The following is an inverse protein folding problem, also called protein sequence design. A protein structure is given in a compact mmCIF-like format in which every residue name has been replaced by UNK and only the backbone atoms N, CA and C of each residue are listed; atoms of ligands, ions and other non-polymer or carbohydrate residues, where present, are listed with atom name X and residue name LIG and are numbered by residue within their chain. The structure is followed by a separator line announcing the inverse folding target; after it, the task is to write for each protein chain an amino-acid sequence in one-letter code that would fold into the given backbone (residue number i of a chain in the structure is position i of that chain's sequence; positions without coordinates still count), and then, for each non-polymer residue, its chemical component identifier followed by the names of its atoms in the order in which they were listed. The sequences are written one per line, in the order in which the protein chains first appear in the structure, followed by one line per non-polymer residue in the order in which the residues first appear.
data_IF_681200763573
#
_entry.id   IF_681200763573
#
_cell.length_a   1.000
_cell.length_b   1.000
_cell.length_c   1.000
_cell.angle_alpha   90.00
_cell.angle_beta   90.00
_cell.angle_gamma   90.00
#
_symmetry.space_group_name_H-M   'P 1'
#
loop_
_entity.id
_entity.type
_entity.pdbx_description
1 polymer ?
#
# COMPACT_ATOMS: atom_id res chain seq x y z
N UNK A 1 22.71 -6.62 -35.62
CA UNK A 1 22.70 -5.62 -34.96
C UNK A 1 21.40 -4.74 -34.67
N UNK A 2 21.44 -3.96 -36.24
CA UNK A 2 20.18 -3.06 -36.44
C UNK A 2 18.53 -3.68 -35.94
N UNK A 3 18.32 -5.41 -36.31
CA UNK A 3 17.19 -5.58 -35.95
C UNK A 3 16.62 -6.05 -34.84
N UNK A 4 18.26 -6.17 -34.01
CA UNK A 4 17.87 -6.56 -32.29
C UNK A 4 17.49 -5.01 -31.53
N UNK A 5 18.11 -4.05 -31.98
CA UNK A 5 18.03 -2.81 -31.11
C UNK A 5 16.48 -2.07 -31.42
N UNK A 6 15.90 -3.02 -32.92
CA UNK A 6 14.84 -2.26 -33.31
C UNK A 6 13.70 -3.49 -32.59
N UNK A 7 14.07 -4.18 -32.60
CA UNK A 7 12.88 -4.87 -31.34
C UNK A 7 12.96 -4.96 -30.17
N UNK A 8 13.95 -4.45 -29.48
CA UNK A 8 14.08 -3.62 -27.65
C UNK A 8 13.67 -2.16 -28.35
N UNK A 9 13.90 -1.80 -28.80
CA UNK A 9 13.31 -0.07 -28.88
C UNK A 9 11.84 -0.69 -29.01
N UNK A 10 10.74 -1.49 -29.60
CA UNK A 10 9.58 -1.58 -29.92
C UNK A 10 9.07 -2.57 -28.00
N UNK A 11 9.74 -3.13 -27.61
CA UNK A 11 9.39 -3.90 -26.19
C UNK A 11 9.71 -2.55 -25.93
N UNK A 12 10.15 -1.80 -25.08
CA UNK A 12 10.05 -0.65 -24.49
C UNK A 12 8.75 -0.04 -24.61
N UNK A 13 8.67 0.38 -26.48
CA UNK A 13 7.36 1.60 -26.46
C UNK A 13 6.37 0.77 -25.73
N UNK A 14 6.44 -0.22 -26.37
CA UNK A 14 5.02 -1.70 -25.60
C UNK A 14 4.86 -1.06 -24.17
N UNK A 15 6.05 -1.50 -23.32
CA UNK A 15 5.81 -1.64 -21.89
C UNK A 15 5.65 0.33 -21.73
N UNK A 16 6.25 1.25 -22.00
CA UNK A 16 5.61 2.62 -21.77
C UNK A 16 4.35 2.77 -21.79
N UNK A 17 3.94 2.57 -23.22
CA UNK A 17 2.15 2.23 -23.10
C UNK A 17 1.15 1.37 -22.81
N UNK A 18 1.60 0.56 -22.39
CA UNK A 18 0.78 -0.41 -21.49
C UNK A 18 1.06 0.41 -19.91
N UNK A 19 2.38 0.98 -19.47
CA UNK A 19 1.78 1.49 -18.01
C UNK A 19 1.66 2.44 -18.08
N UNK A 20 1.46 3.47 -19.08
CA UNK A 20 0.45 4.71 -19.26
C UNK A 20 -0.90 4.82 -19.13
N UNK A 21 -1.66 3.47 -19.66
CA UNK A 21 -2.65 2.59 -20.35
C UNK A 21 -3.73 2.20 -18.66
N UNK A 22 -2.16 1.41 -18.32
CA UNK A 22 -3.59 0.02 -17.38
C UNK A 22 -2.05 0.60 -15.87
N UNK A 23 -1.33 0.95 -15.93
CA UNK A 23 -0.37 0.93 -14.40
C UNK A 23 -0.12 2.54 -13.59
N UNK A 24 -0.52 3.23 -14.69
CA UNK A 24 -0.54 5.12 -14.36
C UNK A 24 -1.82 5.15 -13.68
N UNK A 25 -1.88 5.88 -12.51
CA UNK A 25 -3.30 6.23 -12.46
C UNK A 25 -3.78 7.64 -13.08
N UNK A 26 -5.13 7.37 -13.86
CA UNK A 26 -5.35 8.53 -14.52
C UNK A 26 -5.22 9.99 -13.92
N UNK A 27 -5.00 10.47 -14.62
CA UNK A 27 -5.14 12.03 -13.86
C UNK A 27 -6.12 12.45 -13.13
N UNK A 28 -7.57 12.31 -14.21
CA UNK A 28 -9.19 12.20 -13.55
C UNK A 28 -8.97 12.10 -11.90
N UNK A 29 -8.73 11.10 -11.79
CA UNK A 29 -8.45 9.87 -10.37
C UNK A 29 -7.77 10.36 -9.49
N UNK A 30 -7.05 11.15 -10.33
CA UNK A 30 -5.66 11.42 -9.28
C UNK A 30 -5.86 13.05 -8.71
N UNK A 31 -6.81 13.95 -9.42
CA UNK A 31 -7.43 15.06 -9.05
C UNK A 31 -9.11 14.60 -8.17
N UNK A 32 -9.35 13.67 -8.15
CA UNK A 32 -11.04 13.65 -7.42
C UNK A 32 -10.52 13.23 -5.89
N UNK A 33 -9.10 12.46 -6.10
CA UNK A 33 -8.90 12.01 -4.43
C UNK A 33 -7.78 12.83 -4.01
N UNK A 34 -7.01 13.73 -4.69
CA UNK A 34 -5.81 14.34 -4.64
C UNK A 34 -6.15 15.39 -3.89
N UNK A 35 -5.74 15.09 -2.40
CA UNK A 35 -5.54 15.31 -1.19
C UNK A 35 -6.40 16.47 -0.11
N UNK A 36 -7.31 17.55 -1.03
CA UNK A 36 -8.08 18.27 -0.14
C UNK A 36 -8.98 17.37 0.91
N UNK A 37 -9.97 16.63 0.32
CA UNK A 37 -10.82 16.27 1.15
C UNK A 37 -10.39 15.21 2.33
N UNK A 38 -9.46 14.46 1.79
CA UNK A 38 -8.65 14.11 2.70
C UNK A 38 -7.63 13.94 3.97
N UNK A 39 -7.04 15.33 2.95
CA UNK A 39 -6.17 17.00 4.41
C UNK A 39 -7.60 17.10 5.25
N UNK A 40 -8.40 17.88 4.79
CA UNK A 40 -9.58 18.33 5.53
C UNK A 40 -10.03 17.01 6.26
N UNK A 41 -10.51 15.96 6.15
CA UNK A 41 -10.63 14.72 7.22
C UNK A 41 -9.96 14.23 7.89
N UNK A 42 -7.99 14.37 7.91
CA UNK A 42 -7.18 14.40 8.61
C UNK A 42 -7.09 15.32 9.75
N UNK A 43 -7.13 16.51 8.78
CA UNK A 43 -7.00 17.89 9.76
C UNK A 43 -7.99 18.00 10.71
N UNK A 44 -9.20 18.10 10.70
CA UNK A 44 -10.41 17.48 11.60
C UNK A 44 -10.38 16.25 12.52
N UNK A 45 -9.76 15.08 12.49
CA UNK A 45 -9.43 14.12 13.19
C UNK A 45 -8.83 14.73 14.12
N UNK A 46 -7.27 15.49 14.15
CA UNK A 46 -6.42 15.74 14.65
C UNK A 46 -6.52 16.80 15.89
N UNK A 47 -7.40 18.03 15.11
CA UNK A 47 -7.77 19.07 15.72
C UNK A 47 -8.87 18.77 17.22
N UNK A 48 -10.07 17.29 17.09
CA UNK A 48 -10.93 17.24 18.21
C UNK A 48 -9.46 15.77 18.97
N UNK A 49 -8.69 15.34 18.31
CA UNK A 49 -7.49 14.22 18.73
C UNK A 49 -6.84 15.17 19.72
N UNK A 50 -6.44 16.26 19.66
CA UNK A 50 -5.52 17.26 20.09
C UNK A 50 -5.98 17.85 21.01
N UNK A 51 -6.99 18.40 21.34
CA UNK A 51 -8.01 19.34 21.90
C UNK A 51 -8.55 18.51 22.64
N UNK A 52 -9.10 17.50 22.79
CA UNK A 52 -9.13 16.58 23.88
C UNK A 52 -8.82 15.97 24.68
N UNK A 53 -7.42 15.89 24.19
CA UNK A 53 -6.20 15.06 25.18
C UNK A 53 -4.71 15.60 25.04
N UNK A 54 -4.44 16.82 25.92
CA UNK A 54 -3.35 17.00 26.13
C UNK A 54 -2.33 16.30 25.88
N UNK A 55 -2.28 15.21 26.74
CA UNK A 55 -1.13 14.00 26.10
C UNK A 55 -0.52 13.84 24.91
N UNK A 56 -2.00 13.40 24.25
CA UNK A 56 -1.47 13.35 22.96
C UNK A 56 -1.03 14.48 21.98
N UNK A 57 -1.26 15.76 22.55
CA UNK A 57 -1.25 17.33 21.96
C UNK A 57 0.13 16.97 22.14
N UNK A 58 0.70 16.81 22.99
CA UNK A 58 2.29 17.25 23.37
C UNK A 58 3.62 16.08 22.80
N UNK A 59 2.54 14.56 22.54
CA UNK A 59 3.25 13.44 22.13
C UNK A 59 3.09 13.33 20.21
N UNK A 60 2.24 13.83 19.86
CA UNK A 60 2.35 14.07 18.42
C UNK A 60 3.15 14.68 17.96
N UNK A 61 4.71 14.94 17.22
CA UNK A 61 5.49 15.22 16.57
C UNK A 61 5.18 15.72 15.43
N UNK A 62 4.60 14.88 14.26
CA UNK A 62 3.98 15.21 12.90
C UNK A 62 3.17 14.10 12.84
N UNK A 63 2.57 14.29 11.45
CA UNK A 63 2.14 13.17 10.71
C UNK A 63 2.66 13.10 9.21
N UNK A 64 2.47 12.47 8.91
CA UNK A 64 2.95 12.28 6.90
C UNK A 64 2.41 11.13 6.45
N UNK A 65 1.92 11.54 5.11
CA UNK A 65 1.57 10.53 3.74
C UNK A 65 2.95 9.63 4.20
N UNK A 66 2.43 7.61 4.31
CA UNK A 66 3.25 6.76 4.06
C UNK A 66 2.56 6.18 3.17
N UNK A 67 3.32 4.82 2.85
CA UNK A 67 2.64 3.98 1.63
C UNK A 67 2.88 4.71 0.55
N UNK A 68 2.27 3.85 -0.72
CA UNK A 68 2.41 3.49 -1.99
C UNK A 68 1.80 5.07 -2.59
N UNK A 69 1.26 6.08 -1.93
CA UNK A 69 0.70 7.12 -2.43
C UNK A 69 1.00 8.04 -3.34
N UNK A 70 2.64 7.98 -3.44
CA UNK A 70 3.44 9.34 -4.51
C UNK A 70 3.67 8.09 -5.34
N UNK A 71 5.15 7.39 -5.41
CA UNK A 71 5.84 7.13 -6.50
C UNK A 71 5.24 5.85 -6.80
N UNK A 72 5.27 4.76 -5.97
CA UNK A 72 4.58 3.14 -6.38
C UNK A 72 3.46 3.10 -6.23
N UNK A 73 2.25 4.30 -6.08
CA UNK A 73 0.84 3.66 -6.44
C UNK A 73 0.10 3.53 -7.72
N UNK A 74 -0.02 1.93 -8.18
CA UNK A 74 -0.97 1.75 -9.36
C UNK A 74 -1.78 1.50 -9.38
N UNK A 75 -2.69 1.55 -8.17
CA UNK A 75 -4.59 0.99 -8.23
C UNK A 75 -5.17 2.49 -8.04
N UNK A 76 -6.47 2.69 -7.41
CA UNK A 76 -7.01 4.16 -7.01
C UNK A 76 -6.44 4.60 -6.28
N UNK A 77 -6.38 6.35 -6.41
CA UNK A 77 -5.63 6.53 -4.57
C UNK A 77 -7.27 6.67 -4.06
N UNK A 78 -7.85 5.72 -3.64
CA UNK A 78 -8.94 5.68 -2.81
C UNK A 78 -8.56 4.83 -1.27
N UNK A 79 -7.22 4.81 -0.94
CA UNK A 79 -6.74 4.35 0.71
C UNK A 79 -5.46 4.62 0.51
N UNK A 80 -5.45 5.65 1.79
CA UNK A 80 -4.22 6.92 2.74
C UNK A 80 -3.44 5.95 3.64
N UNK A 81 -2.16 5.30 3.74
CA UNK A 81 -1.76 5.42 4.37
C UNK A 81 -0.92 6.40 5.38
N UNK A 82 -1.42 6.54 6.65
CA UNK A 82 -0.83 8.18 7.34
C UNK A 82 -0.03 7.65 8.33
N UNK A 83 0.89 7.93 8.49
CA UNK A 83 1.71 7.02 10.27
C UNK A 83 1.61 9.19 10.47
N UNK A 84 1.22 8.98 11.88
CA UNK A 84 1.37 9.57 13.08
C UNK A 84 2.33 9.32 14.28
N UNK A 85 3.47 10.66 14.12
CA UNK A 85 4.71 10.17 14.89
C UNK A 85 4.61 10.55 16.20
N UNK A 86 4.67 9.55 17.23
CA UNK A 86 4.50 9.77 18.56
C UNK A 86 6.01 9.78 19.39
N UNK A 87 6.73 10.57 19.67
CA UNK A 87 7.44 11.61 20.21
C UNK A 87 7.50 12.26 22.18
N UNK A 88 8.02 10.97 22.57
CA UNK A 88 7.81 11.27 24.21
C UNK A 88 8.90 11.80 24.41
N UNK A 89 8.55 12.73 25.37
CA UNK A 89 9.41 13.39 25.90
C UNK A 89 10.95 12.15 26.43
N UNK A 90 11.69 12.99 26.38
CA UNK A 90 13.14 12.34 26.64
C UNK A 90 13.14 10.71 25.85
N UNK A 91 12.38 10.61 24.13
CA UNK A 91 12.56 9.80 23.92
C UNK A 91 14.03 9.09 23.20
N UNK A 92 15.53 9.90 23.22
CA UNK A 92 16.51 9.26 23.50
C UNK A 92 16.69 8.78 24.36
N UNK A 93 16.29 8.51 25.64
CA UNK A 93 16.30 7.90 26.62
C UNK A 93 15.96 6.27 26.82
N UNK A 94 15.10 6.37 25.78
CA UNK A 94 14.05 4.72 25.72
C UNK A 94 15.52 3.88 25.65
N UNK A 95 15.97 3.03 25.91
CA UNK A 95 16.12 2.13 25.69
C UNK A 95 15.94 0.64 24.38
N UNK A 96 16.16 0.64 23.19
CA UNK A 96 15.69 -0.20 22.49
C UNK A 96 16.84 -1.29 22.43
N UNK A 97 16.23 -2.91 22.18
CA UNK A 97 16.78 -3.84 21.88
C UNK A 97 16.11 -4.51 20.98
N UNK A 98 17.00 -5.41 20.46
CA UNK A 98 16.51 -6.60 19.29
C UNK A 98 15.46 -7.50 20.27
N UNK A 99 14.56 -7.61 19.13
CA UNK A 99 13.83 -8.93 20.13
C UNK A 99 14.10 -10.19 19.63
N UNK A 100 14.67 -11.12 20.65
CA UNK A 100 15.88 -11.71 20.13
C UNK A 100 14.90 -13.22 19.73
N UNK A 101 13.32 -13.32 19.61
CA UNK A 101 12.38 -14.41 19.66
C UNK A 101 11.74 -14.09 17.99
N UNK A 102 11.77 -12.32 17.80
CA UNK A 102 10.61 -11.94 16.79
C UNK A 102 11.89 -10.84 16.19
N UNK A 103 12.57 -11.82 14.52
CA UNK A 103 13.37 -10.92 13.74
C UNK A 103 12.35 -9.66 13.41
N UNK A 104 13.50 -8.53 12.87
CA UNK A 104 12.99 -7.64 12.94
C UNK A 104 11.76 -6.43 13.80
N UNK A 105 11.67 -6.85 15.06
CA UNK A 105 11.20 -5.95 15.93
C UNK A 105 12.33 -5.76 17.07
N UNK A 106 11.81 -4.54 17.91
CA UNK A 106 12.51 -4.30 19.13
C UNK A 106 11.83 -4.26 20.42
N UNK A 107 12.58 -4.18 21.28
CA UNK A 107 11.52 -4.14 22.89
C UNK A 107 11.58 -2.68 23.40
N UNK A 108 11.49 -1.79 23.65
CA UNK A 108 11.44 -0.49 24.34
C UNK A 108 11.19 -0.13 25.91
N UNK A 109 12.48 -0.28 26.58
CA UNK A 109 12.08 0.05 27.74
C UNK A 109 12.54 1.25 28.30
N UNK A 110 11.21 1.68 28.98
CA UNK A 110 11.10 3.52 29.31
C UNK A 110 11.37 3.81 31.21
N UNK A 111 12.20 2.60 31.80
CA UNK A 111 12.73 2.94 32.81
C UNK A 111 13.37 4.52 32.98
N UNK A 112 14.45 4.28 32.12
CA UNK A 112 15.48 5.86 31.68
C UNK A 112 14.53 6.63 32.07
N UNK A 113 13.58 6.85 30.92
CA UNK A 113 12.56 7.86 31.03
C UNK A 113 11.57 8.90 31.67
N UNK A 114 11.08 7.54 32.65
CA UNK A 114 10.56 7.28 33.76
C UNK A 114 10.97 8.14 34.81
N UNK A 115 12.35 7.55 34.94
CA UNK A 115 13.02 8.36 35.90
C UNK A 115 13.43 9.57 35.68
N UNK A 116 13.59 10.10 34.26
CA UNK A 116 14.04 11.85 33.87
C UNK A 116 12.57 12.54 34.25
N UNK A 117 11.59 11.97 33.60
CA UNK A 117 10.23 12.57 34.01
C UNK A 117 10.26 12.72 35.41
N UNK A 118 10.13 11.45 36.57
CA UNK A 118 9.56 12.15 37.60
C UNK A 118 10.41 13.49 38.28
N UNK A 119 11.44 13.80 37.88
CA UNK A 119 12.54 15.21 38.23
C UNK A 119 12.06 16.15 37.44
N UNK A 120 11.07 15.82 36.68
CA UNK A 120 11.07 17.33 36.09
C UNK A 120 9.99 17.67 35.90
N UNK A 121 9.85 19.17 36.41
CA UNK A 121 9.28 19.69 36.96
C UNK A 121 8.02 20.36 36.08
N UNK A 122 7.74 20.26 35.34
CA UNK A 122 7.05 20.66 34.34
C UNK A 122 5.84 19.75 34.55
N UNK A 123 4.69 20.63 34.67
CA UNK A 123 2.86 19.64 34.90
C UNK A 123 2.64 18.72 33.55
N UNK A 124 2.62 19.31 32.49
CA UNK A 124 2.48 18.65 31.28
C UNK A 124 3.34 17.17 31.02
N UNK A 125 4.59 17.18 31.83
CA UNK A 125 5.66 16.21 31.39
C UNK A 125 5.32 14.96 32.51
N UNK A 126 5.02 15.48 33.90
CA UNK A 126 4.13 14.37 35.20
C UNK A 126 2.72 14.15 34.57
N UNK A 127 1.92 14.56 33.86
CA UNK A 127 1.20 13.77 32.72
C UNK A 127 1.82 13.08 32.04
N UNK A 128 2.22 13.23 31.29
CA UNK A 128 2.66 12.25 30.30
C UNK A 128 3.48 11.07 31.34
N UNK A 129 3.93 11.14 32.29
CA UNK A 129 4.65 10.10 33.24
C UNK A 129 3.50 8.87 34.12
N UNK A 130 2.95 10.33 34.54
CA UNK A 130 0.92 8.86 34.52
C UNK A 130 0.69 8.52 33.79
N UNK A 131 0.15 8.98 32.50
CA UNK A 131 0.22 7.95 31.26
C UNK A 131 0.72 6.66 31.26
N UNK A 132 2.30 6.95 30.96
CA UNK A 132 3.18 6.28 30.43
C UNK A 132 3.26 5.01 31.61
N UNK A 133 3.28 5.10 33.35
CA UNK A 133 3.46 4.42 34.18
C UNK A 133 2.02 3.76 34.53
N UNK A 134 1.02 4.32 34.31
CA UNK A 134 -0.41 3.91 34.69
C UNK A 134 -1.09 3.20 33.62
N UNK A 135 -0.91 3.16 32.36
CA UNK A 135 -1.45 2.85 31.37
C UNK A 135 -0.72 2.39 29.92
N UNK A 136 0.81 2.95 29.99
CA UNK A 136 1.23 2.14 28.65
C UNK A 136 2.33 1.02 28.74
N UNK A 137 3.34 0.64 29.92
CA UNK A 137 3.72 -0.06 30.47
C UNK A 137 3.50 -1.27 30.65
N UNK A 138 4.28 -2.11 31.04
CA UNK A 138 4.10 -3.14 31.70
C UNK A 138 5.10 -3.20 33.20
N UNK A 139 4.83 -4.37 34.51
CA UNK A 139 5.73 -3.79 35.56
C UNK A 139 7.02 -4.41 35.21
N UNK A 140 7.69 -3.86 34.27
CA UNK A 140 9.47 -3.92 33.84
C UNK A 140 9.21 -2.92 33.15
N UNK A 141 8.56 -1.81 33.11
CA UNK A 141 8.76 -0.53 32.58
C UNK A 141 8.71 -1.01 30.62
N UNK A 142 8.48 -2.00 29.89
CA UNK A 142 8.62 -2.28 28.60
C UNK A 142 6.99 -1.21 28.13
N UNK A 143 7.02 -0.98 26.90
CA UNK A 143 6.75 -0.42 26.38
C UNK A 143 5.07 -1.36 25.90
N UNK A 144 3.79 -2.04 25.96
CA UNK A 144 3.01 -2.58 25.41
C UNK A 144 2.26 -2.54 24.39
N UNK A 145 2.19 -2.87 23.79
CA UNK A 145 2.14 -2.98 22.08
C UNK A 145 0.31 -2.61 22.50
N UNK A 146 -0.52 -3.75 22.72
CA UNK A 146 -2.01 -3.61 22.96
C UNK A 146 -2.53 -2.28 23.96
N UNK A 147 -1.90 -1.88 24.94
CA UNK A 147 -1.97 -1.06 25.80
C UNK A 147 -1.78 0.38 24.79
N UNK A 148 -1.03 0.85 24.18
CA UNK A 148 -1.01 1.46 23.43
C UNK A 148 -2.26 1.76 22.64
N UNK A 149 -2.46 0.57 21.76
CA UNK A 149 -3.94 0.32 20.82
C UNK A 149 -5.08 0.38 21.42
N UNK A 150 -5.11 0.29 22.70
CA UNK A 150 -6.34 0.39 23.33
C UNK A 150 -6.56 1.99 23.35
N UNK A 151 -5.84 2.54 24.22
CA UNK A 151 -5.52 3.82 24.31
C UNK A 151 -5.81 4.70 23.51
N UNK A 152 -5.19 4.67 22.14
CA UNK A 152 -5.36 5.39 20.81
C UNK A 152 -7.01 4.73 20.64
N UNK A 153 -7.38 4.06 20.21
CA UNK A 153 -8.46 3.01 20.33
C UNK A 153 -9.78 3.87 20.66
N UNK A 154 -9.39 4.30 21.63
CA UNK A 154 -10.10 4.84 22.64
C UNK A 154 -10.65 6.58 22.36
N UNK A 155 -9.52 7.24 22.04
CA UNK A 155 -9.02 8.49 21.75
C UNK A 155 -9.72 8.44 20.23
N UNK A 156 -9.95 7.66 18.98
CA UNK A 156 -10.12 7.74 18.44
C UNK A 156 -11.62 7.21 18.49
N UNK A 157 -12.62 6.59 19.19
CA UNK A 157 -13.53 6.04 19.16
C UNK A 157 -14.29 7.51 20.04
N UNK A 158 -13.84 8.35 20.63
CA UNK A 158 -14.55 9.18 21.12
C UNK A 158 -14.21 10.56 20.10
N UNK A 159 -13.69 10.90 19.28
CA UNK A 159 -12.96 11.71 18.31
C UNK A 159 -14.49 12.13 17.08
N UNK A 160 -14.52 10.15 17.27
CA UNK A 160 -15.60 10.13 16.08
C UNK A 160 -17.02 10.09 16.69
N UNK A 161 -17.07 10.06 17.75
CA UNK A 161 -18.78 9.89 18.77
C UNK A 161 -18.97 11.80 18.83
N UNK A 162 -18.08 12.34 18.98
CA UNK A 162 -18.18 13.95 19.07
C UNK A 162 -18.68 14.52 17.68
N UNK A 163 -18.47 13.86 16.52
CA UNK A 163 -18.71 14.46 15.08
C UNK A 163 -19.40 13.49 14.25
N UNK A 164 -20.50 12.84 15.49
CA UNK A 164 -21.68 11.62 15.41
C UNK A 164 -21.24 10.63 13.52
N UNK A 165 -19.92 10.31 13.58
CA UNK A 165 -19.35 9.49 12.64
C UNK A 165 -20.02 10.26 10.92
N UNK A 166 -20.16 11.60 11.09
CA UNK A 166 -20.21 11.80 10.28
C UNK A 166 -19.49 13.93 9.65
N UNK A 167 -19.15 13.83 8.76
CA UNK A 167 -18.31 15.04 8.50
C UNK A 167 -19.17 16.06 7.09
N UNK A 168 -18.87 17.71 7.51
CA UNK A 168 -19.10 18.26 5.99
C UNK A 168 -17.44 18.86 6.45
N UNK A 169 -17.14 18.17 5.02
CA UNK A 169 -15.88 19.07 4.63
C UNK A 169 -15.26 19.68 3.35
N UNK A 170 -16.45 19.72 2.45
CA UNK A 170 -16.86 20.24 1.22
C UNK A 170 -18.37 21.02 1.76
N UNK A 171 -18.51 22.17 1.43
CA UNK A 171 -19.68 22.75 1.55
C UNK A 171 -20.77 22.25 0.75
N UNK A 172 -21.97 21.80 1.52
CA UNK A 172 -23.09 21.01 1.20
C UNK A 172 -22.72 19.34 1.49
N UNK A 173 -21.65 18.90 1.53
CA UNK A 173 -21.10 17.65 1.13
C UNK A 173 -21.03 16.98 2.40
N UNK A 174 -21.98 16.25 2.90
CA UNK A 174 -21.86 15.45 4.56
C UNK A 174 -21.14 13.95 4.06
N UNK A 175 -20.45 13.46 4.40
CA UNK A 175 -19.56 12.34 4.42
C UNK A 175 -20.10 11.59 5.69
N UNK A 176 -20.10 10.17 4.95
CA UNK A 176 -20.20 9.08 6.40
C UNK A 176 -18.95 8.63 7.04
N UNK A 177 -18.57 8.20 7.99
CA UNK A 177 -17.37 7.49 8.08
C UNK A 177 -18.20 6.16 9.49
N UNK A 178 -17.22 5.24 8.89
CA UNK A 178 -17.24 4.00 9.55
C UNK A 178 -15.59 3.68 9.78
N UNK A 179 -15.36 3.38 11.22
CA UNK A 179 -14.36 3.28 11.91
C UNK A 179 -13.82 1.89 12.32
N UNK A 180 -12.66 1.24 12.42
CA UNK A 180 -12.14 -0.42 12.39
C UNK A 180 -10.55 0.31 13.10
N UNK A 181 -10.53 -1.11 13.63
CA UNK A 181 -8.97 -1.53 13.75
C UNK A 181 -8.41 -2.18 13.06
N UNK A 182 -7.41 -2.35 12.23
CA UNK A 182 -6.56 -3.01 11.35
C UNK A 182 -5.33 -3.00 11.57
N UNK A 183 -4.68 -4.00 12.05
CA UNK A 183 -3.49 -4.50 12.39
C UNK A 183 -2.98 -3.09 13.63
N UNK A 184 -1.64 -2.59 13.35
CA UNK A 184 -1.47 -0.87 13.91
C UNK A 184 -2.30 -0.14 13.57
N UNK A 185 -3.82 -0.04 12.46
CA UNK A 185 -4.17 1.32 11.91
C UNK A 185 -5.14 1.75 12.79
N UNK A 186 -5.59 2.66 12.62
CA UNK A 186 -6.83 3.13 12.74
C UNK A 186 -7.78 3.71 12.00
N UNK A 187 -8.36 2.64 10.89
CA UNK A 187 -8.91 2.56 10.17
C UNK A 187 -10.17 3.64 9.68
N UNK A 188 -10.21 4.48 8.89
CA UNK A 188 -11.56 5.53 9.29
C UNK A 188 -12.42 5.01 7.33
N UNK A 189 -13.16 4.71 7.30
CA UNK A 189 -13.59 4.75 5.78
C UNK A 189 -14.17 5.73 6.13
N UNK A 190 -14.66 6.53 4.24
CA UNK A 190 -15.61 7.37 4.07
C UNK A 190 -16.54 7.18 3.15
N UNK A 191 -17.76 7.37 3.06
CA UNK A 191 -18.59 7.25 2.74
C UNK A 191 -19.72 8.43 2.13
N UNK A 192 -19.86 8.18 0.63
CA UNK A 192 -20.68 9.64 0.18
C UNK A 192 -19.82 9.90 -1.55
N UNK A 193 -20.04 11.01 -1.53
CA UNK A 193 -19.72 11.53 -2.89
C UNK A 193 -17.94 11.62 -2.71
N UNK A 194 -17.25 11.22 -1.85
CA UNK A 194 -15.85 10.95 -2.09
C UNK A 194 -15.86 9.33 -1.13
N UNK A 195 -15.47 8.32 -2.04
CA UNK A 195 -15.56 6.91 -1.47
C UNK A 195 -13.78 6.68 -0.81
N UNK A 196 -13.27 6.48 -0.19
CA UNK A 196 -12.05 6.02 0.37
C UNK A 196 -12.13 5.46 1.99
N UNK A 197 -10.95 5.03 2.20
CA UNK A 197 -10.18 4.94 3.63
C UNK A 197 -8.95 5.22 4.14
N UNK A 198 -8.73 5.92 5.24
CA UNK A 198 -7.27 6.21 5.76
C UNK A 198 -7.21 5.50 7.23
N UNK A 199 -5.71 4.82 6.57
CA UNK A 199 -5.41 4.12 7.59
C UNK A 199 -4.54 5.20 8.40
N UNK A 200 -4.72 4.94 9.70
CA UNK A 200 -4.15 6.21 11.03
C UNK A 200 -2.95 5.05 11.41
N UNK A 201 -1.81 5.08 11.28
CA UNK A 201 -1.27 4.39 11.88
C UNK A 201 0.28 5.06 12.65
N UNK A 202 0.09 4.40 14.47
CA UNK A 202 0.79 5.04 15.18
C UNK A 202 2.57 4.81 15.16
N UNK A 203 3.20 5.50 15.05
CA UNK A 203 4.71 5.05 15.20
C UNK A 203 5.74 6.17 16.19
N UNK A 204 6.13 5.14 16.95
CA UNK A 204 7.02 5.67 18.12
C UNK A 204 8.24 6.54 17.37
N UNK A 205 8.55 7.45 17.52
CA UNK A 205 9.80 8.26 16.94
C UNK A 205 10.75 7.61 17.58
N UNK A 206 12.30 7.02 17.39
CA UNK A 206 12.91 6.96 18.23
C UNK A 206 14.44 7.49 17.35
N UNK A 207 15.35 8.06 17.75
CA UNK A 207 16.45 9.09 17.80
C UNK A 207 17.49 7.52 16.63
N UNK A 208 18.07 8.57 15.52
CA UNK A 208 19.09 7.94 14.99
C UNK A 208 20.06 6.98 15.55
N UNK A 209 20.51 7.17 16.92
CA UNK A 209 21.33 6.67 17.26
C UNK A 209 20.86 5.57 18.22
N UNK A 210 19.52 5.35 18.60
CA UNK A 210 19.18 4.40 18.96
C UNK A 210 18.70 3.14 18.52
N UNK A 211 18.97 3.16 17.14
CA UNK A 211 19.05 2.15 16.48
C UNK A 211 19.65 0.70 16.63
N UNK A 212 18.88 -0.47 15.91
CA UNK A 212 19.85 -1.91 16.85
C UNK A 212 20.04 -2.43 15.31
N UNK A 213 20.59 -1.81 14.29
CA UNK A 213 20.76 -2.67 12.93
C UNK A 213 21.79 -2.84 12.76
N UNK A 214 21.68 -4.30 11.51
CA UNK A 214 23.40 -5.37 11.22
C UNK A 214 23.83 -3.86 10.64
N UNK A 215 25.35 -4.26 10.29
CA UNK A 215 26.35 -3.29 9.91
C UNK A 215 25.95 -2.60 8.29
N UNK A 216 25.78 -3.84 7.29
CA UNK A 216 24.90 -3.68 5.96
C UNK A 216 23.89 -2.59 6.23
N UNK A 217 23.13 -3.02 6.65
CA UNK A 217 21.70 -1.86 7.39
C UNK A 217 22.09 -0.70 7.76
N UNK A 218 22.81 -0.46 8.46
CA UNK A 218 23.54 0.53 9.29
C UNK A 218 24.08 1.34 8.26
N UNK A 219 25.10 0.88 7.26
CA UNK A 219 25.39 1.71 6.35
C UNK A 219 24.51 2.44 5.60
N UNK A 220 23.61 2.20 5.07
CA UNK A 220 21.97 2.08 4.19
C UNK A 220 21.44 3.59 4.65
N UNK A 221 20.93 3.58 6.37
CA UNK A 221 20.64 3.83 7.41
C UNK A 221 21.35 5.37 7.13
N UNK A 222 22.73 5.24 7.67
CA UNK A 222 23.78 6.60 7.61
C UNK A 222 23.92 7.26 6.40
N UNK A 223 23.90 6.35 5.15
CA UNK A 223 23.63 7.03 3.57
C UNK A 223 22.64 7.96 3.50
N UNK A 224 21.44 7.39 3.96
CA UNK A 224 19.94 8.24 3.88
C UNK A 224 19.64 9.45 4.67
N UNK A 225 21.03 9.89 5.79
CA UNK A 225 21.09 10.96 6.45
C UNK A 225 20.38 11.16 7.69
N UNK A 226 19.06 10.30 7.35
CA UNK A 226 17.25 10.41 8.36
C UNK A 226 18.47 10.60 9.75
N UNK A 227 17.75 11.35 10.46
CA UNK A 227 17.82 11.28 12.27
C UNK A 227 17.25 10.31 13.06
N UNK A 228 16.03 10.05 12.71
CA UNK A 228 15.34 9.07 13.21
C UNK A 228 14.70 7.63 12.36
N UNK A 229 13.72 7.12 13.19
CA UNK A 229 13.12 5.70 13.40
C UNK A 229 12.28 5.45 13.74
N UNK A 230 11.28 4.55 12.96
CA UNK A 230 10.04 4.04 14.03
C UNK A 230 9.80 2.60 14.47
N UNK A 231 9.40 2.51 15.56
CA UNK A 231 8.80 1.56 15.88
C UNK A 231 6.98 1.43 15.84
N UNK A 232 6.81 0.76 15.01
CA UNK A 232 5.10 0.55 14.72
C UNK A 232 4.60 -0.44 15.98
N UNK A 233 3.17 -0.12 16.86
CA UNK A 233 2.39 -1.45 17.70
C UNK A 233 1.74 -2.21 17.21
N UNK A 234 2.45 -3.42 16.12
CA UNK A 234 1.57 -4.01 14.96
C UNK A 234 1.51 -4.90 16.26
N UNK A 235 0.04 -5.56 15.98
CA UNK A 235 -0.15 -7.16 16.90
C UNK A 235 0.20 -7.93 16.30
N UNK A 236 0.49 -9.68 17.27
CA UNK A 236 1.25 -10.08 16.76
C UNK A 236 0.29 -11.52 17.15
N UNK A 237 0.49 -12.36 16.41
CA UNK A 237 -0.68 -13.64 16.86
C UNK A 237 0.24 -14.98 16.52
N UNK A 238 0.29 -16.20 17.42
CA UNK A 238 -0.34 -16.18 18.63
C UNK A 238 0.49 -15.07 19.89
N UNK A 239 -0.30 -14.91 20.56
CA UNK A 239 -0.19 -13.92 22.16
C UNK A 239 0.80 -14.64 22.76
N UNK A 240 2.28 -14.30 22.90
CA UNK A 240 3.05 -15.03 24.01
C UNK A 240 3.93 -13.58 24.69
N UNK A 241 4.05 -13.75 25.70
CA UNK A 241 4.95 -12.38 26.69
C UNK A 241 5.72 -11.46 26.19
N UNK A 242 6.52 -12.11 25.23
CA UNK A 242 7.37 -11.19 24.42
C UNK A 242 6.40 -10.49 23.31
N UNK A 243 6.22 -11.04 22.65
CA UNK A 243 4.71 -10.21 21.72
C UNK A 243 4.09 -9.45 21.74
N UNK A 244 3.48 -9.48 23.22
CA UNK A 244 2.66 -8.11 23.81
C UNK A 244 3.81 -7.20 23.84
N UNK A 245 5.29 -7.16 24.33
CA UNK A 245 5.71 -6.33 23.97
C UNK A 245 6.55 -5.78 22.58
N UNK A 246 6.36 -6.17 22.03
CA UNK A 246 7.36 -6.69 20.48
C UNK A 246 6.61 -5.58 19.72
N UNK A 247 7.87 -4.23 19.11
CA UNK A 247 7.49 -3.65 17.89
C UNK A 247 8.32 -3.35 17.07
N UNK A 248 7.37 -3.52 15.80
CA UNK A 248 7.96 -4.20 14.69
C UNK A 248 8.58 -2.25 13.93
N UNK A 249 10.27 -2.70 13.69
CA UNK A 249 10.91 -1.70 13.42
C UNK A 249 10.68 -1.50 11.88
N UNK A 250 10.31 -0.02 12.05
CA UNK A 250 9.88 0.80 10.56
C UNK A 250 11.04 1.61 10.34
N UNK A 251 11.45 2.16 8.98
CA UNK A 251 12.74 2.75 8.46
C UNK A 251 12.09 2.96 6.86
N UNK A 252 10.47 3.68 6.91
CA UNK A 252 9.94 4.19 5.98
C UNK A 252 11.01 5.25 5.02
N UNK A 253 11.09 6.19 5.93
CA UNK A 253 11.69 7.42 5.22
C UNK A 253 13.27 7.18 4.48
N UNK A 254 14.28 5.95 5.04
CA UNK A 254 15.37 5.75 4.80
C UNK A 254 14.93 5.03 2.87
N UNK A 255 13.92 3.72 2.99
CA UNK A 255 13.04 3.23 1.80
C UNK A 255 12.61 4.83 0.85
N UNK A 256 12.33 5.22 0.99
CA UNK A 256 11.68 6.41 0.57
C UNK A 256 13.47 7.20 -0.39
N UNK A 257 14.05 7.15 0.38
CA UNK A 257 15.24 8.20 -0.53
C UNK A 257 16.38 6.98 -1.32
N UNK A 258 16.33 5.52 -0.40
CA UNK A 258 16.73 4.74 -1.55
C UNK A 258 15.81 4.67 -2.80
N UNK A 259 14.78 4.50 -3.08
CA UNK A 259 13.97 4.10 -3.92
C UNK A 259 14.02 5.82 -4.38
N UNK A 260 13.75 6.66 -4.29
CA UNK A 260 13.73 8.04 -4.92
C UNK A 260 15.59 8.13 -5.73
N UNK A 261 16.63 8.03 -4.92
CA UNK A 261 17.81 8.49 -5.89
C UNK A 261 18.20 7.63 -6.93
N UNK A 262 17.51 6.35 -6.71
CA UNK A 262 17.75 5.32 -7.91
C UNK A 262 16.77 5.67 -8.96
N UNK A 263 17.59 5.39 -10.21
CA UNK A 263 16.85 5.44 -11.46
C UNK A 263 15.40 5.33 -12.06
N UNK A 264 14.78 5.69 -12.56
CA UNK A 264 13.36 5.63 -12.46
C UNK A 264 12.76 4.49 -13.16
N UNK A 265 13.52 3.43 -13.84
CA UNK A 265 13.42 2.19 -14.23
C UNK A 265 13.02 1.31 -12.95
N UNK A 266 13.88 1.30 -11.72
CA UNK A 266 13.62 0.43 -10.57
C UNK A 266 12.52 0.38 -10.10
N UNK A 267 11.75 2.09 -9.71
CA UNK A 267 10.14 2.45 -9.84
C UNK A 267 8.99 1.26 -10.66
N UNK A 268 9.90 2.10 -11.95
CA UNK A 268 8.68 1.74 -12.89
C UNK A 268 8.50 -0.09 -12.98
N UNK A 269 9.93 -0.78 -12.74
CA UNK A 269 9.18 -2.04 -12.75
C UNK A 269 9.21 -2.61 -11.32
N UNK A 270 8.98 -2.10 -10.24
CA UNK A 270 7.99 -2.01 -8.53
C UNK A 270 7.35 -1.91 -9.34
N UNK A 271 6.31 -0.92 -10.04
CA UNK A 271 4.85 -0.77 -10.12
C UNK A 271 4.00 -1.51 -11.47
N UNK A 272 5.36 -2.17 -12.43
CA UNK A 272 4.74 -3.54 -13.33
C UNK A 272 4.53 -4.90 -12.56
N UNK A 273 5.44 -5.39 -11.58
CA UNK A 273 5.55 -6.43 -10.76
C UNK A 273 4.12 -6.11 -9.48
N UNK A 274 3.79 -4.92 -8.85
CA UNK A 274 2.71 -5.02 -8.12
C UNK A 274 1.38 -5.01 -9.27
N UNK A 275 1.78 -4.05 -10.57
CA UNK A 275 0.12 -4.76 -11.40
C UNK A 275 0.15 -5.99 -11.79
N UNK A 276 1.15 -6.59 -11.73
CA UNK A 276 0.81 -7.98 -12.40
C UNK A 276 0.59 -9.23 -11.17
N UNK A 277 0.99 -8.65 -10.45
CA UNK A 277 0.79 -9.17 -8.91
C UNK A 277 -0.93 -8.91 -9.13
N UNK A 278 -1.61 -8.24 -8.53
CA UNK A 278 -3.28 -7.31 -9.04
C UNK A 278 -4.33 -8.11 -10.10
N UNK A 279 -2.73 -8.42 -10.94
CA UNK A 279 -3.88 -9.30 -12.25
C UNK A 279 -4.17 -10.16 -11.92
N UNK A 280 -3.32 -11.06 -11.55
CA UNK A 280 -3.48 -12.47 -10.98
C UNK A 280 -3.93 -12.51 -9.81
N UNK A 281 -5.22 -13.79 -9.82
CA UNK A 281 -5.54 -14.14 -8.67
C UNK A 281 -4.82 -14.91 -7.78
N UNK A 282 -3.80 -15.55 -8.39
CA UNK A 282 -2.66 -16.58 -7.27
C UNK A 282 -2.12 -15.66 -6.49
N UNK A 283 -1.38 -14.52 -6.40
CA UNK A 283 -1.10 -13.49 -5.93
C UNK A 283 -1.73 -12.44 -5.23
N UNK A 284 -2.63 -13.39 -4.63
CA UNK A 284 -3.31 -12.29 -3.29
C UNK A 284 -2.41 -12.40 -1.97
N UNK A 285 -1.85 -13.41 -1.57
CA UNK A 285 -0.68 -13.32 -0.48
C UNK A 285 0.41 -12.69 -0.72
N UNK A 286 0.79 -12.17 -2.19
CA UNK A 286 1.58 -11.38 -2.35
C UNK A 286 2.11 -9.90 -2.14
N UNK A 287 2.24 -9.74 -0.78
CA UNK A 287 2.04 -8.52 -0.54
C UNK A 287 3.17 -7.57 -1.28
N UNK A 288 2.51 -6.39 -1.37
CA UNK A 288 3.76 -5.13 -2.12
C UNK A 288 4.96 -5.23 -1.33
N UNK A 289 4.99 -5.51 -0.16
CA UNK A 289 6.20 -4.92 0.40
C UNK A 289 6.93 -6.35 0.43
N UNK A 290 6.84 -7.11 -0.17
CA UNK A 290 7.80 -8.63 -0.67
C UNK A 290 8.14 -7.88 -2.00
N UNK A 291 7.64 -7.71 -2.56
CA UNK A 291 7.94 -7.36 -3.73
C UNK A 291 9.14 -5.79 -3.63
N UNK A 292 8.94 -5.02 -3.05
CA UNK A 292 9.77 -3.94 -2.43
C UNK A 292 10.99 -4.38 -1.69
N UNK A 293 10.68 -5.47 -1.11
CA UNK A 293 11.94 -5.81 -0.43
C UNK A 293 13.18 -6.01 -1.79
N UNK A 294 12.58 -6.90 -2.34
CA UNK A 294 13.45 -7.73 -3.61
C UNK A 294 14.46 -6.37 -3.71
N UNK A 295 13.25 -5.27 -4.31
CA UNK A 295 14.17 -4.21 -4.87
C UNK A 295 15.63 -3.40 -3.87
N UNK A 296 14.96 -3.43 -2.86
CA UNK A 296 15.68 -2.61 -1.58
C UNK A 296 17.09 -3.75 -1.41
N UNK A 297 17.28 -4.97 -1.53
CA UNK A 297 18.30 -5.95 -1.82
C UNK A 297 18.95 -5.94 -2.90
N UNK A 298 18.28 -5.91 -4.29
CA UNK A 298 18.90 -5.31 -5.70
C UNK A 298 19.96 -3.89 -5.87
N UNK A 299 18.81 -3.00 -5.12
CA UNK A 299 19.49 -1.56 -4.96
C UNK A 299 21.09 -1.51 -4.36
N UNK A 300 20.88 -2.51 -3.07
CA UNK A 300 22.99 -2.66 -2.34
C UNK A 300 23.27 -3.00 -3.05
N UNK A 301 23.19 -4.53 -3.87
CA UNK A 301 23.74 -5.23 -4.89
C UNK A 301 24.37 -4.89 -5.80
N UNK A 302 23.95 -3.85 -6.59
CA UNK A 302 24.41 -4.11 -7.93
C UNK A 302 24.37 -2.46 -7.86
N UNK A 303 25.56 -2.09 -8.79
CA UNK A 303 25.78 -0.32 -9.11
C UNK A 303 24.66 0.25 -9.69
N UNK A 304 24.50 1.78 -9.28
CA UNK A 304 24.14 2.25 -9.95
C UNK A 304 23.48 2.13 -11.90
N UNK A 305 24.39 1.86 -12.14
CA UNK A 305 24.43 1.60 -13.51
C UNK A 305 23.61 0.14 -14.07
N UNK A 306 23.55 -0.39 -13.12
CA UNK A 306 22.03 -1.41 -13.25
C UNK A 306 20.43 -1.03 -13.57
N UNK A 307 20.83 0.15 -12.98
CA UNK A 307 18.71 0.85 -13.24
C UNK A 307 18.85 1.45 -14.60
N UNK A 308 20.02 1.76 -15.16
CA UNK A 308 19.86 2.44 -16.48
C UNK A 308 19.59 1.18 -17.29
N UNK A 309 19.59 -0.30 -17.08
CA UNK A 309 19.23 -0.81 -18.22
C UNK A 309 17.99 -0.96 -18.61
N UNK A 310 17.57 -1.09 -19.85
CA UNK A 310 16.24 -1.17 -20.57
C UNK A 310 15.24 -1.69 -19.19
N UNK A 311 13.96 -1.20 -19.48
CA UNK A 311 12.76 -1.97 -18.15
C UNK A 311 12.59 -3.25 -18.89
N UNK A 312 12.70 -3.66 -19.67
CA UNK A 312 12.40 -5.29 -20.13
C UNK A 312 13.49 -6.00 -19.35
N UNK A 313 14.81 -5.64 -19.56
CA UNK A 313 15.68 -6.07 -18.90
C UNK A 313 15.48 -6.04 -17.32
N UNK A 314 15.56 -5.26 -16.48
CA UNK A 314 15.15 -5.21 -15.26
C UNK A 314 13.82 -6.09 -14.54
N UNK A 315 12.83 -5.84 -15.59
CA UNK A 315 11.55 -6.41 -15.28
C UNK A 315 11.75 -8.21 -15.32
N UNK A 316 12.53 -8.52 -16.31
CA UNK A 316 12.58 -9.63 -16.17
C UNK A 316 13.54 -10.66 -15.56
N UNK A 317 14.73 -9.76 -14.67
CA UNK A 317 15.83 -10.37 -13.97
C UNK A 317 14.61 -10.25 -12.77
N UNK A 318 14.39 -9.02 -12.06
CA UNK A 318 13.39 -8.85 -10.79
C UNK A 318 12.55 -10.28 -10.58
N UNK A 319 12.11 -10.49 -11.72
CA UNK A 319 10.97 -11.46 -11.67
C UNK A 319 11.63 -13.05 -11.60
N UNK A 320 12.67 -13.09 -12.22
CA UNK A 320 13.16 -14.50 -11.95
C UNK A 320 13.92 -14.27 -10.58
N UNK A 321 14.42 -12.94 -9.98
CA UNK A 321 14.69 -13.39 -8.39
C UNK A 321 13.31 -13.21 -7.84
N UNK A 322 12.34 -13.02 -8.03
CA UNK A 322 11.09 -13.22 -7.08
C UNK A 322 10.85 -14.86 -7.29
N UNK A 323 11.17 -15.58 -8.50
CA UNK A 323 10.54 -16.74 -9.09
C UNK A 323 11.87 -17.58 -7.81
N UNK A 324 12.77 -17.23 -7.55
CA UNK A 324 13.26 -17.97 -7.22
C UNK A 324 13.97 -17.64 -5.43
N UNK A 325 13.28 -16.67 -4.77
CA UNK A 325 13.00 -16.78 -3.67
C UNK A 325 12.05 -17.45 -3.39
N UNK A 326 10.82 -17.26 -3.75
CA UNK A 326 9.82 -18.40 -3.48
C UNK A 326 9.87 -19.97 -3.84
N UNK A 327 10.52 -20.14 -5.04
CA UNK A 327 10.94 -21.30 -5.06
C UNK A 327 11.71 -22.04 -3.79
N UNK A 328 12.59 -21.12 -3.17
CA UNK A 328 13.10 -21.52 -1.94
C UNK A 328 12.61 -21.12 -0.35
N UNK A 329 11.08 -20.66 -0.71
CA UNK A 329 10.79 -20.02 0.40
C UNK A 329 11.07 -19.06 1.21
N UNK A 330 12.17 -18.37 0.80
CA UNK A 330 12.70 -17.65 1.18
C UNK A 330 12.41 -16.05 0.79
N UNK A 331 11.60 -14.92 1.72
CA UNK A 331 11.66 -13.30 1.30
C UNK A 331 12.77 -12.84 2.51
N UNK A 332 13.80 -12.43 2.49
CA UNK A 332 14.29 -12.18 3.57
C UNK A 332 14.11 -10.13 3.78
N UNK A 333 13.58 -9.98 5.24
CA UNK A 333 13.25 -8.87 5.17
C UNK A 333 14.49 -8.44 5.26
N UNK A 334 14.63 -7.16 4.69
CA UNK A 334 15.86 -6.02 4.26
C UNK A 334 16.63 -5.17 5.34
N UNK A 335 15.79 -5.48 6.37
CA UNK A 335 16.39 -4.31 7.56
C UNK A 335 16.81 -5.59 8.75
N UNK A 336 16.17 -6.58 8.83
CA UNK A 336 16.37 -8.03 9.99
C UNK A 336 16.49 -9.03 8.54
N UNK A 337 17.75 -8.97 8.29
CA UNK A 337 17.89 -10.83 7.23
C UNK A 337 17.48 -11.84 8.32
N UNK A 338 17.60 -12.20 9.43
CA UNK A 338 16.95 -13.42 10.27
C UNK A 338 15.50 -12.96 9.88
N UNK A 339 14.92 -11.99 9.51
CA UNK A 339 13.19 -12.34 8.95
C UNK A 339 12.99 -12.92 7.52
N UNK A 340 12.49 -14.27 7.64
CA UNK A 340 11.85 -14.07 6.21
C UNK A 340 10.00 -13.40 6.25
N UNK A 341 9.86 -13.49 5.59
CA UNK A 341 8.62 -12.62 5.26
C UNK A 341 7.74 -12.87 4.54
N UNK A 342 7.59 -14.98 4.32
CA UNK A 342 6.68 -15.32 3.64
C UNK A 342 7.02 -17.01 4.69
N UNK A 343 7.48 -16.87 6.01
CA UNK A 343 7.13 -17.65 7.14
C UNK A 343 5.83 -18.13 7.33
N UNK A 344 4.66 -16.71 7.48
CA UNK A 344 3.48 -16.78 7.86
C UNK A 344 2.31 -17.84 6.81
N UNK A 345 3.06 -18.00 5.44
CA UNK A 345 2.58 -18.58 4.28
C UNK A 345 2.89 -19.99 4.24
N UNK A 346 1.40 -20.51 4.11
CA UNK A 346 2.01 -22.02 3.96
C UNK A 346 2.56 -22.41 2.89
N UNK A 347 2.94 -24.10 2.59
CA UNK A 347 3.90 -24.53 1.74
C UNK A 347 2.97 -23.85 0.27
N UNK A 348 1.85 -24.69 0.38
CA UNK A 348 0.86 -24.31 -0.56
C UNK A 348 0.61 -23.23 -1.61
N UNK A 349 0.55 -22.04 -1.13
CA UNK A 349 0.28 -20.97 -1.23
C UNK A 349 1.92 -20.19 -1.87
N UNK A 350 3.02 -20.60 -1.12
CA UNK A 350 4.18 -20.00 -1.74
C UNK A 350 4.25 -20.91 -2.99
N UNK A 351 3.86 -22.10 -3.54
CA UNK A 351 4.26 -23.04 -4.50
C UNK A 351 3.15 -22.34 -5.58
N UNK A 352 2.15 -22.06 -5.60
CA UNK A 352 1.28 -21.09 -6.07
C UNK A 352 1.56 -19.96 -6.70
N UNK A 353 1.95 -19.65 -6.28
CA UNK A 353 3.03 -18.07 -6.28
C UNK A 353 4.01 -18.04 -7.03
N UNK A 354 4.64 -18.96 -6.87
CA UNK A 354 6.06 -19.12 -7.55
C UNK A 354 5.48 -20.18 -8.96
N UNK A 355 4.47 -21.10 -9.18
CA UNK A 355 4.41 -21.54 -10.48
C UNK A 355 3.59 -20.31 -11.36
N UNK A 356 3.28 -19.54 -10.63
CA UNK A 356 2.51 -17.91 -11.44
C UNK A 356 3.53 -16.81 -11.79
N UNK A 357 5.05 -17.25 -11.39
CA UNK A 357 5.73 -16.10 -11.40
C UNK A 357 6.63 -16.43 -12.98
N UNK A 358 6.96 -17.97 -12.65
CA UNK A 358 8.75 -18.47 -13.10
C UNK A 358 8.07 -18.66 -14.41
N UNK A 359 6.76 -18.34 -14.89
CA UNK A 359 7.23 -18.32 -16.63
C UNK A 359 7.22 -16.99 -17.29
N UNK A 360 6.93 -16.09 -16.63
CA UNK A 360 7.22 -14.59 -17.02
C UNK A 360 8.76 -13.93 -17.26
N UNK A 361 10.13 -14.31 -16.74
CA UNK A 361 11.02 -13.91 -17.04
C UNK A 361 11.26 -14.41 -18.39
N UNK A 362 10.91 -15.49 -18.90
CA UNK A 362 11.37 -15.95 -20.00
C UNK A 362 10.84 -16.01 -21.11
N UNK A 363 8.96 -15.52 -20.97
CA UNK A 363 8.67 -14.66 -21.98
C UNK A 363 8.66 -13.11 -22.03
N UNK A 364 9.19 -12.55 -21.36
CA UNK A 364 10.45 -11.04 -20.97
C UNK A 364 11.23 -11.18 -22.25
N UNK A 365 11.94 -12.26 -21.83
CA UNK A 365 13.33 -12.38 -22.60
C UNK A 365 13.18 -12.55 -23.99
N UNK A 366 11.92 -13.40 -24.30
CA UNK A 366 11.64 -14.09 -25.66
C UNK A 366 11.52 -12.67 -26.80
N UNK A 367 13.12 -12.46 -26.98
CA UNK A 367 12.74 -11.48 -28.30
C UNK A 367 12.45 -12.02 -29.78
N UNK A 368 12.43 -13.93 -30.01
CA UNK A 368 12.19 -13.87 -31.08
C UNK A 368 10.30 -13.93 -31.33
N UNK A 369 9.84 -13.44 -30.50
CA UNK A 369 8.14 -13.28 -30.09
C UNK A 369 7.44 -12.20 -31.25
N UNK A 370 7.10 -12.54 -32.21
CA UNK A 370 6.52 -11.63 -33.20
C UNK A 370 5.80 -10.57 -32.29
N UNK A 371 6.02 -9.30 -33.22
CA UNK A 371 5.70 -7.83 -32.33
C UNK A 371 4.17 -8.06 -32.03
N UNK A 372 3.17 -8.31 -32.51
CA UNK A 372 1.94 -8.94 -32.34
C UNK A 372 1.79 -9.88 -30.73
N UNK A 373 2.20 -11.25 -31.07
CA UNK A 373 2.15 -12.49 -29.86
C UNK A 373 2.89 -11.50 -28.77
N UNK A 374 3.96 -10.44 -28.82
CA UNK A 374 4.54 -9.90 -27.89
C UNK A 374 3.67 -8.45 -26.90
N UNK A 375 2.51 -7.86 -28.08
CA UNK A 375 1.78 -7.27 -27.78
C UNK A 375 0.12 -7.82 -26.66
N UNK A 376 0.30 -8.74 -27.10
CA UNK A 376 -0.62 -9.92 -26.68
C UNK A 376 -0.28 -10.50 -25.58
N UNK A 377 1.18 -10.30 -24.88
CA UNK A 377 1.50 -10.52 -24.19
C UNK A 377 1.28 -9.80 -22.75
N UNK A 378 1.98 -8.37 -22.98
CA UNK A 378 1.75 -7.20 -22.29
C UNK A 378 0.42 -7.22 -21.52
N UNK A 379 -0.55 -6.92 -22.49
CA UNK A 379 -2.15 -6.76 -22.81
C UNK A 379 -2.00 -7.95 -21.61
N UNK A 380 -2.49 -9.03 -21.70
CA UNK A 380 -2.75 -10.15 -20.82
C UNK A 380 -2.11 -10.02 -19.60
N UNK A 381 -0.95 -10.03 -19.34
CA UNK A 381 -0.19 -9.86 -17.99
C UNK A 381 -0.30 -8.30 -17.18
N UNK A 382 -0.35 -7.44 -17.76
CA UNK A 382 -0.64 -6.42 -16.95
C UNK A 382 -1.52 -5.52 -17.03
N UNK A 383 -3.08 -6.18 -17.75
CA UNK A 383 -4.46 -5.49 -17.90
C UNK A 383 -5.45 -6.49 -17.15
N UNK A 384 -6.05 -5.96 -16.29
CA UNK A 384 -7.53 -6.91 -15.96
C UNK A 384 -8.09 -7.14 -17.20
N UNK A 385 -8.85 -8.36 -16.90
CA UNK A 385 -9.86 -9.14 -17.81
C UNK A 385 -11.24 -7.78 -17.98
N UNK A 386 -11.35 -7.07 -17.76
CA UNK A 386 -12.14 -5.93 -17.75
C UNK A 386 -11.83 -4.80 -18.71
N UNK A 387 -10.16 -4.56 -18.30
CA UNK A 387 -9.64 -3.51 -19.47
C UNK A 387 -9.53 -3.86 -20.57
N UNK A 388 -9.39 -5.11 -20.78
CA UNK A 388 -9.50 -5.70 -21.90
C UNK A 388 -10.56 -5.66 -22.87
N UNK A 389 -11.69 -6.07 -22.00
CA UNK A 389 -13.19 -5.85 -22.65
C UNK A 389 -13.63 -4.81 -22.85
N UNK A 390 -13.34 -3.82 -22.35
CA UNK A 390 -13.54 -2.15 -22.65
C UNK A 390 -13.51 -2.16 -23.95
N UNK A 391 -11.92 -2.45 -24.06
CA UNK A 391 -11.49 -2.05 -25.78
C UNK A 391 -12.25 -2.38 -26.77
N UNK A 392 -12.60 -4.12 -26.48
CA UNK A 392 -13.55 -4.58 -27.89
C UNK A 392 -14.92 -3.65 -27.78
N UNK A 393 -15.18 -3.59 -27.04
CA UNK A 393 -16.90 -3.11 -26.98
C UNK A 393 -16.50 -1.83 -27.71
N UNK A 394 -15.46 -0.52 -27.36
CA UNK A 394 -15.14 0.17 -27.91
C UNK A 394 -14.57 0.44 -29.29
N UNK A 395 -14.29 -0.83 -30.08
CA UNK A 395 -13.52 -0.97 -30.88
C UNK A 395 -14.80 -1.58 -31.87
N UNK A 396 -15.94 -2.03 -31.16
CA UNK A 396 -17.05 -2.56 -32.12
C UNK A 396 -18.37 -1.37 -32.18
N UNK A 397 -18.62 -0.36 -31.28
CA UNK A 397 -19.04 0.50 -31.57
C UNK A 397 -18.66 1.67 -32.42
N UNK A 398 -17.39 1.65 -33.12
CA UNK A 398 -16.63 2.30 -34.01
C UNK A 398 -16.94 1.44 -35.12
N UNK A 399 -16.54 0.20 -35.01
CA UNK A 399 -17.24 -0.45 -35.91
C UNK A 399 -18.44 -0.11 -36.31
N UNK A 400 -19.31 -0.26 -35.56
CA UNK A 400 -20.48 0.06 -35.50
C UNK A 400 -21.45 1.32 -36.29
N UNK A 401 -19.92 2.55 -36.08
CA UNK A 401 -20.55 3.81 -35.90
C UNK A 401 -19.85 3.88 -37.68
N UNK A 402 -18.75 3.21 -37.76
CA UNK A 402 -17.75 3.38 -39.36
C UNK A 402 -19.27 2.78 -40.49
N UNK A 403 -19.85 1.39 -40.21
CA UNK A 403 -20.87 1.19 -40.91
C UNK A 403 -22.26 1.85 -40.65
N UNK A 404 -22.32 2.87 -39.54
CA UNK A 404 -23.88 3.53 -39.86
C UNK A 404 -23.39 4.87 -40.53
N UNK A 405 -22.22 5.65 -40.25
CA UNK A 405 -21.82 6.58 -41.36
C UNK A 405 -21.56 6.08 -42.70
N UNK A 406 -20.93 4.90 -43.20
CA UNK A 406 -21.39 4.40 -44.55
C UNK A 406 -22.20 4.69 -45.25
N UNK A 407 -23.72 3.88 -43.87
CA UNK A 407 -24.76 3.86 -44.65
C UNK A 407 -25.54 4.94 -45.17
N UNK A 408 -24.79 6.40 -45.07
CA UNK A 408 -25.69 7.62 -45.30
C UNK A 408 -24.78 8.35 -46.45
N UNK A 409 -24.19 7.61 -47.37
CA UNK A 409 -23.37 8.14 -48.78
C UNK A 409 -24.06 7.17 -50.09
N UNK A 410 -25.22 6.44 -50.08
CA UNK A 410 -25.81 6.16 -50.96
C UNK A 410 -27.43 6.59 -50.46
N UNK A 411 -28.15 6.39 -51.21
CA UNK A 411 -29.47 7.40 -51.74
C UNK A 411 -30.28 8.76 -51.17
N UNK A 412 -29.07 9.52 -51.79
CA UNK A 412 -29.95 11.04 -52.99
C UNK A 412 -30.22 10.21 -54.39
N UNK A 413 -31.17 10.25 -53.86
CA UNK A 413 -32.75 10.11 -55.26
C UNK A 413 -33.07 8.84 -55.60
N UNK A 414 -34.84 9.73 -55.54
CA UNK A 414 -35.63 9.46 -55.89
C UNK A 414 -36.82 8.84 -55.01
N UNK A 415 -37.98 9.76 -54.66
CA UNK A 415 -39.65 9.46 -54.99
C UNK A 415 -40.19 9.66 -53.53
N UNK A 416 -40.13 11.01 -53.13
CA UNK A 416 -41.61 11.41 -52.65
C UNK A 416 -42.88 10.70 -52.52
N UNK A 417 -43.45 10.51 -51.50
CA UNK A 417 -44.98 11.04 -51.21
C UNK A 417 -45.15 10.66 -50.01
N UNK A 418 -45.29 11.20 -49.10
CA UNK A 418 -47.39 10.58 -48.23
C UNK A 418 -47.29 9.95 -47.53
N UNK A 419 -47.74 9.65 -46.05
CA UNK A 419 -48.18 10.77 -45.13
C UNK A 419 -48.52 9.81 -44.33
N UNK A 420 -48.23 10.81 -42.79
CA UNK A 420 -49.00 10.47 -41.44
C UNK A 420 -49.50 9.57 -40.58
N UNK A 421 -48.63 9.37 -39.58
CA UNK A 421 -49.51 8.33 -38.18
C UNK A 421 -48.28 7.89 -37.52
N UNK A 422 -48.41 8.82 -35.95
CA UNK A 422 -48.52 8.62 -34.68
C UNK A 422 -47.90 7.38 -34.36
N UNK A 423 -46.86 8.21 -33.42
CA UNK A 423 -46.11 7.86 -32.45
C UNK A 423 -47.26 6.39 -31.17
N UNK A 424 -45.98 5.37 -31.17
CA UNK A 424 -46.48 4.34 -29.83
C UNK A 424 -44.86 4.63 -28.94
N UNK A 425 -45.44 5.16 -27.67
CA UNK A 425 -44.50 4.92 -26.56
C UNK A 425 -44.65 3.46 -26.08
N UNK A 426 -43.25 2.99 -25.69
CA UNK A 426 -43.21 1.57 -24.96
C UNK A 426 -42.32 1.80 -23.82
N UNK A 427 -42.31 1.98 -22.73
CA UNK A 427 -41.69 1.87 -21.62
C UNK A 427 -41.74 0.28 -21.96
N UNK A 428 -40.51 -0.44 -21.19
CA UNK A 428 -41.11 -1.35 -20.21
C UNK A 428 -39.09 -1.09 -19.46
N UNK A 429 -39.49 -1.47 -18.32
CA UNK A 429 -38.63 -1.35 -16.90
C UNK A 429 -37.53 -1.99 -17.00
N UNK A 430 -36.43 -1.61 -16.51
CA UNK A 430 -35.19 -2.26 -15.88
C UNK A 430 -35.47 -3.41 -14.88
N UNK A 431 -34.75 -4.20 -14.75
CA UNK A 431 -34.59 -5.10 -13.41
C UNK A 431 -33.24 -4.81 -13.04
N UNK A 432 -33.40 -4.81 -11.31
CA UNK A 432 -32.00 -5.19 -10.99
C UNK A 432 -30.49 -4.83 -10.73
N UNK A 433 -30.21 -3.64 -10.11
CA UNK A 433 -29.00 -3.54 -10.12
C UNK A 433 -28.53 -4.40 -8.72
N UNK A 434 -27.99 -5.06 -8.74
CA UNK A 434 -26.92 -5.84 -7.99
C UNK A 434 -26.34 -5.02 -7.67
N UNK A 435 -25.71 -4.46 -6.51
CA UNK A 435 -25.01 -3.94 -5.56
C UNK A 435 -23.82 -4.82 -5.22
N UNK A 436 -23.01 -4.87 -6.20
CA UNK A 436 -21.54 -5.40 -5.98
C UNK A 436 -20.63 -4.43 -5.70
N UNK A 437 -20.40 -4.29 -4.65
CA UNK A 437 -19.42 -3.20 -4.26
C UNK A 437 -18.04 -3.52 -4.59
N UNK A 438 -17.14 -2.67 -4.26
CA UNK A 438 -16.25 -2.31 -5.26
C UNK A 438 -15.37 -3.43 -4.74
N UNK A 439 -14.28 -4.46 -5.77
CA UNK A 439 -13.76 -5.78 -5.29
C UNK A 439 -12.44 -4.95 -3.89
N UNK A 440 -12.55 -5.53 -2.96
CA UNK A 440 -11.34 -5.65 -2.26
C UNK A 440 -10.17 -5.22 -2.84
N UNK A 441 -9.31 -4.24 -2.82
CA UNK A 441 -7.87 -4.15 -3.32
C UNK A 441 -7.47 -4.14 -1.90
N UNK A 442 -6.48 -4.95 -1.91
CA UNK A 442 -5.62 -5.95 -0.55
C UNK A 442 -4.84 -4.66 -0.31
N UNK A 443 -5.20 -3.98 0.98
CA UNK A 443 -4.01 -3.33 1.64
C UNK A 443 -2.68 -3.66 2.30
N UNK A 444 -1.38 -3.00 1.54
CA UNK A 444 -0.38 -3.83 2.06
C UNK A 444 0.19 -4.08 3.77
N UNK A 445 -0.78 -3.91 4.30
CA UNK A 445 -1.23 -4.52 5.70
C UNK A 445 -1.85 -5.39 6.05
N UNK A 446 -2.44 -6.21 5.76
CA UNK A 446 -3.61 -7.11 5.32
C UNK A 446 -2.89 -8.35 5.87
N UNK A 447 -2.80 -8.46 7.09
CA UNK A 447 -2.87 -9.97 7.66
C UNK A 447 -3.92 -10.26 8.12
N UNK A 448 -4.62 -11.29 8.26
CA UNK A 448 -5.84 -11.28 8.88
C UNK A 448 -6.96 -11.35 8.60
N UNK A 449 -7.26 -11.98 7.39
CA UNK A 449 -8.79 -12.55 6.78
C UNK A 449 -8.89 -14.40 6.27
N UNK A 450 -7.49 -14.25 6.07
CA UNK A 450 -8.05 -15.68 5.63
C UNK A 450 -7.17 -16.85 6.15
N UNK A 451 -6.73 -16.84 7.81
CA UNK A 451 -6.65 -18.09 8.20
C UNK A 451 -7.80 -18.94 8.90
N UNK A 452 -8.92 -18.25 8.55
CA UNK A 452 -10.46 -18.87 9.47
C UNK A 452 -11.29 -19.89 8.85
N UNK A 453 -10.67 -20.68 8.39
CA UNK A 453 -11.81 -22.09 7.74
C UNK A 453 -10.74 -23.60 7.48
N UNK A 454 -10.29 -23.64 9.37
CA UNK A 454 -10.03 -25.06 9.39
C UNK A 454 -10.13 -25.75 10.66
N UNK A 455 -11.58 -25.58 11.17
CA UNK A 455 -12.11 -26.61 12.17
C UNK A 455 -13.30 -27.14 11.44
N UNK A 456 -14.45 -27.87 10.98
CA UNK A 456 -13.52 -29.43 12.02
C UNK A 456 -15.20 -30.58 11.81
N UNK A 457 -15.35 -30.69 10.38
CA UNK A 457 -16.26 -31.76 10.71
C UNK A 457 -16.27 -33.34 11.17
N UNK A 458 -16.18 -33.75 12.55
CA UNK A 458 -16.27 -34.68 13.13
C UNK A 458 -17.59 -34.93 13.12
N UNK A 459 -17.66 -36.51 12.50
CA UNK A 459 -19.17 -37.18 12.39
C UNK A 459 -19.93 -37.28 14.14
#
# INVERSE_FOLDING_TARGET
MKESRNLENFVEKKLYECKKKYVDIPKDEGQRYGGKHYEALTSKIFEILRKENPELDIIIAEFSLEGSVGMLKIAKPNEFDLVFKLKFPYYKSIAVTRDPKIPGNVLLDMTRVLELLKDDPREDFQRIRELIQGRLVDAQNFFVVDRLRSWLQSLFSQALNRISYRVELVAGVVSHLKYRTCGPAHTIYVYGDYEYSVDYVPAICLAAEQNVLPTKQLECFKRANTSYWEAIPKPLKPLTETSMISFRSSFYAVEKILLQDVHENCRNAIRFMKKFRDVKTNLGNCKSYYIKTLFLWKIIQEPESYWLNPLSFILADMFDDLAENLRRGVITFFWDPELNMIDALTRDQVWEMYLCVQRIPRDLRGAEISRNKWSFFVLREFSHKKERNVNLKCSSRRKRNVIKGLKTTSICKLRNARTNGTWTAGLWTRPGHAYRGPSETVSTWDTVKDAAWSEGIVE
#
